data_IF_192175467222
#
_entry.id   IF_192175467222
#
_cell.length_a   1.000
_cell.length_b   1.000
_cell.length_c   1.000
_cell.angle_alpha   90.00
_cell.angle_beta   90.00
_cell.angle_gamma   90.00
#
_symmetry.space_group_name_H-M   'P 1'
#
loop_
_entity.id
_entity.type
_entity.pdbx_description
1 polymer ?
#
# COMPACT_ATOMS: atom_id res chain seq x y z
N UNK A 1 15.79 -16.99 2.04
CA UNK A 1 14.60 -16.87 2.18
C UNK A 1 13.41 -17.36 2.50
N UNK A 2 12.44 -16.72 3.44
CA UNK A 2 11.87 -18.04 4.28
C UNK A 2 10.25 -18.22 2.65
N UNK A 3 10.34 -19.64 2.46
CA UNK A 3 9.40 -19.75 1.78
C UNK A 3 7.97 -19.50 2.18
N UNK A 4 6.67 -18.65 1.86
CA UNK A 4 5.67 -18.23 1.93
C UNK A 4 4.91 -19.54 2.01
N UNK A 5 4.29 -19.68 3.04
CA UNK A 5 3.30 -21.50 2.65
C UNK A 5 1.94 -20.54 2.51
N UNK A 6 1.50 -20.94 1.12
CA UNK A 6 0.24 -20.77 0.78
C UNK A 6 -0.81 -21.53 1.80
N UNK A 7 -2.23 -20.90 2.08
CA UNK A 7 -3.06 -21.79 2.83
C UNK A 7 -4.50 -21.86 1.98
N UNK A 8 -5.47 -22.53 1.46
CA UNK A 8 -6.39 -23.01 0.94
C UNK A 8 -7.86 -22.16 1.81
N UNK A 9 -8.34 -21.09 1.45
CA UNK A 9 -9.55 -21.17 1.77
C UNK A 9 -10.67 -21.05 1.42
N UNK A 10 -11.87 -21.02 1.71
CA UNK A 10 -13.39 -21.47 0.53
C UNK A 10 -14.09 -20.23 1.32
N UNK A 11 -14.85 -19.71 0.12
CA UNK A 11 -15.68 -18.55 0.14
C UNK A 11 -16.88 -18.80 -0.99
N UNK A 12 -17.72 -18.22 -0.83
CA UNK A 12 -18.63 -18.30 -1.35
C UNK A 12 -18.89 -17.03 -1.78
N UNK A 13 -18.70 -17.09 -3.66
CA UNK A 13 -18.72 -15.97 -4.36
C UNK A 13 -19.88 -15.84 -5.38
N UNK A 14 -20.75 -14.79 -5.64
CA UNK A 14 -21.56 -14.85 -6.50
C UNK A 14 -21.46 -15.43 -7.96
N UNK A 15 -22.16 -16.40 -8.85
CA UNK A 15 -21.56 -16.77 -10.14
C UNK A 15 -21.29 -15.85 -10.49
N UNK A 16 -22.08 -14.82 -11.61
CA UNK A 16 -21.77 -13.69 -12.25
C UNK A 16 -20.07 -13.43 -11.77
N UNK A 17 -19.68 -12.84 -10.79
CA UNK A 17 -18.05 -12.74 -10.30
C UNK A 17 -17.18 -13.79 -10.77
N UNK A 18 -17.49 -15.27 -10.06
CA UNK A 18 -16.76 -16.33 -10.85
C UNK A 18 -16.35 -16.29 -12.02
N UNK A 19 -17.44 -16.08 -12.76
CA UNK A 19 -17.44 -15.98 -14.55
C UNK A 19 -16.26 -14.85 -14.83
N UNK A 20 -16.66 -13.73 -14.58
CA UNK A 20 -15.78 -12.50 -14.81
C UNK A 20 -13.86 -12.81 -14.28
N UNK A 21 -14.34 -13.39 -13.43
CA UNK A 21 -12.78 -14.05 -12.47
C UNK A 21 -11.99 -14.74 -14.13
N UNK A 22 -12.82 -15.87 -14.43
CA UNK A 22 -12.32 -16.31 -15.04
C UNK A 22 -11.98 -15.74 -16.54
N UNK A 23 -13.32 -14.68 -16.83
CA UNK A 23 -12.57 -14.04 -18.20
C UNK A 23 -11.33 -13.35 -18.12
N UNK A 24 -11.14 -13.17 -16.84
CA UNK A 24 -9.40 -11.95 -16.31
C UNK A 24 -8.82 -12.70 -16.28
N UNK A 25 -8.23 -13.92 -15.77
CA UNK A 25 -7.82 -15.21 -15.97
C UNK A 25 -7.48 -15.32 -17.25
N UNK A 26 -8.17 -15.94 -18.22
CA UNK A 26 -7.68 -15.83 -19.62
C UNK A 26 -7.28 -14.76 -20.39
N UNK A 27 -7.66 -14.01 -20.20
CA UNK A 27 -7.08 -12.75 -20.69
C UNK A 27 -5.76 -11.99 -20.21
N UNK A 28 -5.40 -12.18 -19.29
CA UNK A 28 -3.93 -12.16 -18.51
C UNK A 28 -3.05 -13.74 -18.91
N UNK A 29 -2.79 -13.90 -20.09
CA UNK A 29 -1.49 -14.61 -20.23
C UNK A 29 -1.16 -15.97 -19.25
N UNK A 30 -1.89 -16.90 -19.01
CA UNK A 30 -1.85 -17.79 -17.99
C UNK A 30 -1.99 -17.82 -16.87
N UNK A 31 -2.50 -16.46 -16.01
CA UNK A 31 -3.02 -16.18 -14.81
C UNK A 31 -3.81 -17.17 -14.26
N UNK A 32 -4.22 -18.39 -13.61
CA UNK A 32 -4.86 -19.32 -12.91
C UNK A 32 -6.24 -18.27 -11.82
N UNK A 33 -7.64 -18.74 -11.87
CA UNK A 33 -8.40 -17.77 -11.15
C UNK A 33 -7.43 -17.57 -9.65
N UNK A 34 -7.50 -18.27 -9.11
CA UNK A 34 -6.48 -18.14 -7.94
C UNK A 34 -5.41 -16.98 -7.67
N UNK A 35 -4.68 -16.94 -8.65
CA UNK A 35 -3.87 -15.60 -9.47
C UNK A 35 -4.38 -14.78 -9.30
N UNK A 36 -5.80 -14.14 -9.98
CA UNK A 36 -6.35 -13.02 -10.33
C UNK A 36 -7.09 -12.60 -8.94
N UNK A 37 -7.38 -14.36 -8.01
CA UNK A 37 -8.14 -13.71 -6.43
C UNK A 37 -6.97 -13.27 -5.96
N UNK A 38 -6.01 -13.62 -5.78
CA UNK A 38 -4.71 -13.02 -5.16
C UNK A 38 -4.18 -11.92 -4.96
N UNK A 39 -4.34 -11.58 -6.42
CA UNK A 39 -3.77 -10.17 -7.10
C UNK A 39 -5.02 -9.09 -6.29
N UNK A 40 -6.64 -9.50 -6.66
CA UNK A 40 -7.22 -8.74 -6.16
C UNK A 40 -7.32 -8.53 -4.38
N UNK A 41 -7.07 -9.67 -3.48
CA UNK A 41 -6.64 -9.37 -2.23
C UNK A 41 -5.55 -8.39 -2.07
N UNK A 42 -4.45 -8.61 -2.64
CA UNK A 42 -3.45 -7.81 -2.32
C UNK A 42 -3.73 -6.19 -2.41
N UNK A 43 -4.30 -6.41 -3.62
CA UNK A 43 -4.78 -4.72 -4.14
C UNK A 43 -5.53 -4.19 -2.98
N UNK A 44 -6.49 -5.01 -2.64
CA UNK A 44 -7.80 -4.49 -1.53
C UNK A 44 -7.07 -4.34 -0.03
N UNK A 45 -5.87 -5.35 0.58
CA UNK A 45 -5.52 -4.81 1.36
C UNK A 45 -4.43 -3.76 1.46
N UNK A 46 -3.81 -3.02 0.38
CA UNK A 46 -3.34 -1.78 0.21
C UNK A 46 -4.17 -0.57 0.26
N UNK A 47 -5.09 -0.54 -0.73
CA UNK A 47 -6.31 0.31 -0.69
C UNK A 47 -6.88 0.28 1.12
N UNK A 48 -7.39 -0.55 1.85
CA UNK A 48 -7.86 -0.30 3.01
C UNK A 48 -6.68 0.49 4.07
N UNK A 49 -5.40 -0.20 4.19
CA UNK A 49 -4.16 0.38 4.64
C UNK A 49 -3.94 1.81 4.15
N UNK A 50 -4.06 2.04 3.31
CA UNK A 50 -4.45 3.86 2.60
C UNK A 50 -5.26 4.70 3.03
N UNK A 51 -6.61 3.95 2.93
CA UNK A 51 -7.48 4.78 3.23
C UNK A 51 -6.87 5.25 5.04
N UNK A 52 -6.64 3.93 6.11
CA UNK A 52 -6.74 4.06 7.43
C UNK A 52 -5.69 4.91 7.17
N UNK A 53 -4.41 4.30 6.44
CA UNK A 53 -2.97 6.27 6.83
C UNK A 53 -3.66 7.44 6.46
N UNK A 54 -4.29 8.06 5.80
CA UNK A 54 -5.00 8.97 4.81
C UNK A 54 -5.86 9.37 6.10
N UNK A 55 -6.58 8.94 6.98
CA UNK A 55 -7.85 9.12 8.10
C UNK A 55 -6.79 9.63 9.21
N UNK A 56 -5.92 8.66 9.78
CA UNK A 56 -4.83 9.17 10.98
C UNK A 56 -3.83 10.50 10.60
N UNK A 57 -3.33 10.58 9.10
CA UNK A 57 -2.81 11.94 8.64
C UNK A 57 -3.70 13.22 9.07
N UNK A 58 -5.07 13.06 8.02
CA UNK A 58 -6.32 13.92 8.34
C UNK A 58 -6.11 14.52 9.99
N UNK A 59 -6.40 13.13 11.00
CA UNK A 59 -6.58 13.35 12.41
C UNK A 59 -5.36 14.78 13.46
N UNK A 60 -4.48 13.93 12.19
CA UNK A 60 -2.98 13.99 13.14
C UNK A 60 -2.53 15.54 12.80
N UNK A 61 -3.03 15.73 11.45
CA UNK A 61 -2.92 17.59 11.03
C UNK A 61 -3.62 18.68 11.67
N UNK A 62 -4.47 17.92 12.26
CA UNK A 62 -5.69 19.17 13.17
C UNK A 62 -4.90 18.55 14.96
N UNK A 63 -4.01 18.04 14.98
CA UNK A 63 -3.38 17.97 16.49
C UNK A 63 -2.31 18.49 16.63
N UNK A 64 -2.66 19.43 17.71
CA UNK A 64 -1.36 20.69 17.66
C UNK A 64 -0.14 20.06 18.29
N UNK A 65 -0.03 19.19 18.80
CA UNK A 65 0.91 18.30 20.01
C UNK A 65 2.28 17.83 18.67
N UNK A 66 0.97 16.72 17.70
CA UNK A 66 2.09 16.50 16.46
C UNK A 66 2.52 17.51 15.54
N UNK A 67 1.33 18.71 15.01
CA UNK A 67 2.45 19.60 14.38
C UNK A 67 3.33 20.34 15.31
N UNK A 68 3.70 20.51 16.50
CA UNK A 68 4.77 20.66 17.28
C UNK A 68 5.68 19.95 17.12
N UNK A 69 5.69 18.41 17.34
CA UNK A 69 6.36 17.43 16.98
C UNK A 69 7.32 17.13 15.96
N UNK A 70 6.50 17.93 15.02
CA UNK A 70 6.88 17.89 13.29
C UNK A 70 7.89 19.03 13.08
N UNK A 71 7.52 20.36 13.31
CA UNK A 71 8.27 21.83 13.29
C UNK A 71 9.63 21.36 14.30
N UNK A 72 9.45 20.52 15.44
CA UNK A 72 10.81 20.46 16.12
C UNK A 72 11.73 19.71 15.66
N UNK A 73 10.99 18.92 15.00
CA UNK A 73 12.28 17.70 14.03
C UNK A 73 12.26 18.17 12.49
N UNK A 74 11.64 19.06 11.86
CA UNK A 74 12.18 20.04 10.84
C UNK A 74 13.23 20.74 11.42
N UNK A 75 13.21 21.27 12.62
CA UNK A 75 14.32 22.35 12.52
C UNK A 75 15.59 21.19 13.18
N UNK A 76 15.64 20.20 13.79
CA UNK A 76 16.73 19.44 14.34
C UNK A 76 17.70 18.95 13.02
N UNK A 77 16.47 18.66 12.14
CA UNK A 77 17.13 18.02 10.25
C UNK A 77 17.74 18.96 9.82
N UNK A 78 17.26 20.52 9.60
CA UNK A 78 17.51 21.47 8.75
C UNK A 78 18.73 21.66 8.36
N UNK A 79 19.84 21.26 9.37
CA UNK A 79 21.28 21.40 8.45
C UNK A 79 21.90 20.29 8.16
N UNK A 80 21.24 18.85 8.26
CA UNK A 80 22.19 17.72 7.40
C UNK A 80 21.31 17.96 6.14
N UNK A 81 19.61 18.18 6.07
CA UNK A 81 19.01 18.38 4.75
C UNK A 81 19.60 19.56 4.31
N UNK A 82 20.25 20.31 4.29
CA UNK A 82 20.82 21.62 3.24
C UNK A 82 22.30 21.03 3.22
N UNK A 83 23.00 20.01 3.77
CA UNK A 83 24.32 19.33 3.28
C UNK A 83 24.11 18.34 2.25
N UNK A 84 22.74 17.51 2.95
CA UNK A 84 22.15 16.60 1.79
C UNK A 84 21.66 17.18 0.61
N UNK A 85 21.13 18.27 0.25
CA UNK A 85 21.28 19.20 -1.13
C UNK A 85 22.53 19.42 -1.98
N UNK A 86 23.28 20.26 -0.95
CA UNK A 86 24.43 20.71 -1.69
C UNK A 86 25.42 18.95 -2.16
N UNK A 87 24.98 17.87 -1.81
CA UNK A 87 25.94 16.77 -2.66
C UNK A 87 25.08 15.80 -2.90
N UNK A 88 24.19 16.56 -4.16
CA UNK A 88 23.17 15.86 -5.12
C UNK A 88 24.28 16.34 -6.13
N UNK A 89 24.70 15.88 -6.78
CA UNK A 89 25.13 15.93 -8.19
C UNK A 89 24.11 16.29 -9.47
N UNK A 90 24.41 17.54 -9.73
CA UNK A 90 22.86 18.14 -11.35
C UNK A 90 23.98 16.71 -12.30
N UNK A 91 22.99 16.42 -12.93
CA UNK A 91 23.18 15.67 -14.03
C UNK A 91 22.32 16.50 -15.63
#
# INVERSE_FOLDING_TARGET
MEKIKLKKATFSIPEPVLEKLGILAQKNRNSSVNAVVREALELYIVDVERREFRRAMEAAANDPVFIRDLNETESAFRYADAESLEMIPEW
#
